data_IF_653701332426
#
_entry.id   IF_653701332426
#
_cell.length_a   1.000
_cell.length_b   1.000
_cell.length_c   1.000
_cell.angle_alpha   90.00
_cell.angle_beta   90.00
_cell.angle_gamma   90.00
#
_symmetry.space_group_name_H-M   'P 1'
#
loop_
_entity.id
_entity.type
_entity.pdbx_description
1 polymer ?
#
# COMPACT_ATOMS: atom_id res chain seq x y z
N UNK A 1 6.80 -3.43 -20.61
CA UNK A 1 6.28 -2.42 -22.09
C UNK A 1 7.02 -1.41 -21.59
N UNK A 2 7.42 -0.59 -22.20
CA UNK A 2 8.50 0.92 -22.29
C UNK A 2 7.01 1.87 -22.09
N UNK A 3 7.39 2.50 -20.94
CA UNK A 3 6.31 3.45 -20.97
C UNK A 3 7.26 4.91 -20.54
N UNK A 4 6.99 5.74 -22.06
CA UNK A 4 7.56 6.79 -21.86
C UNK A 4 7.01 7.99 -20.86
N UNK A 5 7.92 8.15 -19.66
CA UNK A 5 6.82 9.34 -19.31
C UNK A 5 6.58 10.85 -19.48
N UNK A 6 5.46 11.26 -19.52
CA UNK A 6 4.65 12.36 -20.36
C UNK A 6 4.87 12.77 -21.25
N UNK A 7 4.96 11.22 -22.08
CA UNK A 7 4.87 10.81 -24.05
C UNK A 7 5.90 11.59 -24.10
N UNK A 8 6.96 11.77 -23.87
CA UNK A 8 8.24 12.64 -24.32
C UNK A 8 7.84 13.77 -24.50
N UNK A 9 7.00 14.83 -23.81
CA UNK A 9 6.62 16.00 -23.55
C UNK A 9 6.48 16.76 -22.92
N UNK A 10 7.76 17.75 -22.81
CA UNK A 10 7.58 18.57 -21.59
C UNK A 10 6.93 19.47 -20.98
N UNK A 11 6.11 19.84 -22.30
CA UNK A 11 4.80 20.39 -22.36
C UNK A 11 3.86 20.23 -21.51
N UNK A 12 3.37 18.59 -21.67
CA UNK A 12 2.73 17.46 -21.33
C UNK A 12 3.03 17.92 -19.56
N UNK A 13 4.37 17.55 -19.33
CA UNK A 13 4.30 17.76 -17.82
C UNK A 13 4.42 18.93 -16.80
N UNK A 14 4.56 20.44 -17.81
CA UNK A 14 4.59 21.00 -17.25
C UNK A 14 3.16 21.46 -17.27
N UNK A 15 2.51 21.17 -18.11
CA UNK A 15 0.79 21.26 -17.94
C UNK A 15 0.31 20.66 -16.45
N UNK A 16 0.70 19.37 -16.36
CA UNK A 16 0.34 18.54 -15.55
C UNK A 16 0.69 18.77 -14.17
N UNK A 17 2.11 18.81 -13.52
CA UNK A 17 2.70 19.66 -12.88
C UNK A 17 1.27 21.00 -12.25
N UNK A 18 1.14 21.95 -13.29
CA UNK A 18 1.04 22.93 -12.85
C UNK A 18 -0.94 22.56 -12.30
N UNK A 19 -1.27 21.59 -13.14
CA UNK A 19 -3.18 21.11 -12.75
C UNK A 19 -2.92 20.63 -11.47
N UNK A 20 -2.10 19.97 -11.17
CA UNK A 20 -1.85 18.74 -9.56
C UNK A 20 -1.37 19.99 -8.58
N UNK A 21 -0.66 21.07 -8.99
CA UNK A 21 -0.01 22.06 -7.91
C UNK A 21 -1.54 23.11 -7.44
N UNK A 22 -2.11 23.07 -8.37
CA UNK A 22 -3.32 24.32 -7.80
C UNK A 22 -4.16 24.20 -6.73
N UNK A 23 -4.65 22.19 -7.54
CA UNK A 23 -5.72 21.49 -6.74
C UNK A 23 -5.11 21.35 -5.57
N UNK A 24 -3.96 20.57 -5.28
CA UNK A 24 -2.94 20.38 -3.99
C UNK A 24 -2.81 21.36 -3.06
N UNK A 25 -2.42 22.19 -3.31
CA UNK A 25 -2.14 23.59 -2.44
C UNK A 25 -3.28 24.18 -1.68
N UNK A 26 -4.49 24.02 -2.64
CA UNK A 26 -5.75 24.69 -2.09
C UNK A 26 -6.66 23.64 -1.49
N UNK A 27 -6.00 22.52 -1.19
CA UNK A 27 -6.11 21.24 -0.30
C UNK A 27 -7.94 20.60 -1.16
N UNK A 28 -7.76 20.34 -2.67
CA UNK A 28 -9.41 20.05 -3.81
C UNK A 28 -8.91 18.72 -3.63
N UNK A 29 -7.34 18.19 -3.83
CA UNK A 29 -7.39 16.64 -4.01
C UNK A 29 -7.50 15.67 -3.02
N UNK A 30 -8.21 15.01 -3.11
CA UNK A 30 -8.68 13.46 -1.68
C UNK A 30 -7.82 12.77 -2.60
N UNK A 31 -6.18 12.56 -1.55
CA UNK A 31 -5.68 11.50 -2.06
C UNK A 31 -6.51 9.68 -1.89
N UNK A 32 -6.96 9.08 -2.47
CA UNK A 32 -7.32 7.57 -2.67
C UNK A 32 -6.59 6.54 -3.18
N UNK A 33 -6.54 5.62 -2.65
CA UNK A 33 -6.11 4.56 -3.33
C UNK A 33 -6.62 3.32 -4.33
N UNK A 34 -7.60 4.37 -5.05
CA UNK A 34 -7.94 3.87 -6.36
C UNK A 34 -7.92 5.59 -6.98
N UNK A 35 -8.51 5.32 -8.66
CA UNK A 35 -8.18 6.46 -9.49
C UNK A 35 -10.17 7.12 -9.52
N UNK A 36 -9.67 7.92 -9.07
CA UNK A 36 -11.31 8.89 -9.11
C UNK A 36 -11.13 9.93 -9.30
N UNK A 37 -12.04 10.67 -10.86
CA UNK A 37 -11.85 11.60 -11.44
C UNK A 37 -13.86 12.31 -11.57
N UNK A 38 -13.98 13.40 -11.21
CA UNK A 38 -15.35 13.52 -10.86
C UNK A 38 -15.26 15.26 -11.87
N UNK A 39 -16.32 15.41 -13.01
CA UNK A 39 -16.27 17.22 -13.40
C UNK A 39 -17.13 17.69 -12.69
N UNK A 40 -16.63 18.89 -11.85
CA UNK A 40 -17.52 19.93 -11.09
C UNK A 40 -17.03 19.57 -9.51
N UNK A 41 -17.78 20.23 -8.39
CA UNK A 41 -16.98 20.30 -7.14
C UNK A 41 -16.87 18.68 -6.38
N UNK A 42 -16.94 17.50 -7.26
CA UNK A 42 -16.61 16.24 -6.62
C UNK A 42 -15.54 15.98 -6.06
N UNK A 43 -15.81 14.78 -5.54
CA UNK A 43 -14.39 14.04 -5.49
C UNK A 43 -13.02 13.73 -6.32
N UNK A 44 -11.99 13.82 -6.58
CA UNK A 44 -10.73 13.70 -7.43
C UNK A 44 -9.88 12.92 -6.52
N UNK A 45 -8.96 12.00 -7.13
CA UNK A 45 -7.57 11.70 -6.86
C UNK A 45 -6.44 12.09 -7.06
N UNK A 46 -5.68 12.49 -6.79
CA UNK A 46 -3.82 12.91 -7.37
C UNK A 46 -3.78 12.15 -8.33
N UNK A 47 -4.10 10.77 -8.60
CA UNK A 47 -4.44 9.95 -9.98
C UNK A 47 -5.13 10.47 -10.85
N UNK A 48 -6.75 11.40 -10.36
CA UNK A 48 -7.77 10.92 -11.47
C UNK A 48 -7.42 12.57 -11.44
N UNK A 49 -6.71 13.36 -10.89
CA UNK A 49 -6.56 14.67 -11.42
C UNK A 49 -5.33 14.68 -12.41
N UNK A 50 -4.19 14.42 -12.38
CA UNK A 50 -3.09 14.22 -12.88
C UNK A 50 -3.43 13.45 -14.41
N UNK A 51 -4.35 12.84 -14.84
CA UNK A 51 -5.05 12.34 -15.99
C UNK A 51 -6.31 12.69 -16.58
N UNK A 52 -7.16 13.66 -15.60
CA UNK A 52 -8.72 14.12 -15.59
C UNK A 52 -9.39 12.75 -16.10
N UNK A 53 -9.50 11.85 -15.31
CA UNK A 53 -9.91 10.59 -16.06
C UNK A 53 -10.43 9.46 -14.99
N UNK A 54 -11.16 8.43 -14.82
CA UNK A 54 -11.22 7.67 -13.78
C UNK A 54 -11.23 6.43 -14.71
N UNK A 55 -10.72 6.39 -16.24
CA UNK A 55 -10.67 5.11 -17.04
C UNK A 55 -8.72 4.78 -16.62
N UNK A 56 -8.46 3.49 -15.93
CA UNK A 56 -7.29 3.45 -16.45
C UNK A 56 -6.57 3.48 -17.67
N UNK A 57 -7.35 3.09 -18.77
CA UNK A 57 -6.37 2.98 -19.73
C UNK A 57 -6.32 4.18 -20.61
N UNK A 58 -7.27 5.19 -20.17
CA UNK A 58 -6.70 6.93 -20.66
C UNK A 58 -6.12 7.10 -19.74
N UNK A 59 -6.01 7.10 -18.45
CA UNK A 59 -4.84 7.79 -17.68
C UNK A 59 -3.24 6.93 -18.42
N UNK A 60 -3.31 6.11 -18.22
CA UNK A 60 -1.60 5.76 -18.92
C UNK A 60 -1.84 6.10 -20.27
N UNK A 61 -2.84 6.29 -20.85
CA UNK A 61 -2.67 6.86 -22.56
C UNK A 61 -2.09 8.17 -22.40
N UNK A 62 -2.52 9.11 -21.62
CA UNK A 62 -3.07 10.56 -21.50
C UNK A 62 -1.47 11.12 -20.86
N UNK A 63 -1.07 10.21 -20.10
CA UNK A 63 0.21 10.79 -18.93
C UNK A 63 1.51 10.05 -19.91
N UNK A 64 1.79 8.81 -20.40
CA UNK A 64 2.62 8.02 -20.60
C UNK A 64 3.34 7.25 -19.16
N UNK A 65 2.68 7.54 -17.68
CA UNK A 65 3.03 6.94 -16.35
C UNK A 65 2.01 5.63 -16.13
N UNK A 66 2.43 4.43 -15.60
CA UNK A 66 1.54 3.40 -15.07
C UNK A 66 0.89 3.74 -14.08
N UNK A 67 -0.20 3.41 -14.31
CA UNK A 67 -1.41 4.02 -12.87
C UNK A 67 -0.94 3.29 -11.63
N UNK A 68 -0.45 2.28 -11.88
CA UNK A 68 0.09 1.41 -10.28
C UNK A 68 1.38 2.37 -9.61
N UNK A 69 2.38 3.46 -10.52
CA UNK A 69 3.13 4.03 -10.10
C UNK A 69 2.03 5.54 -9.07
N UNK A 70 1.15 5.65 -9.65
CA UNK A 70 0.36 7.24 -9.55
C UNK A 70 0.11 6.23 -7.89
N UNK A 71 -0.70 5.17 -8.11
CA UNK A 71 -1.71 4.64 -6.69
C UNK A 71 -0.57 4.17 -5.80
N UNK A 72 0.83 3.76 -6.16
CA UNK A 72 1.78 3.62 -5.38
C UNK A 72 1.96 4.92 -4.48
N UNK A 73 2.26 5.92 -5.12
CA UNK A 73 2.59 7.36 -4.67
C UNK A 73 1.10 8.34 -3.94
N UNK A 74 0.04 7.85 -4.48
CA UNK A 74 -1.01 8.11 -3.62
C UNK A 74 -1.20 8.02 -2.47
N UNK A 75 -1.10 6.45 -2.48
CA UNK A 75 -1.35 5.50 -0.99
C UNK A 75 -0.49 5.67 0.10
N UNK A 76 0.82 6.16 -0.21
CA UNK A 76 1.85 6.59 0.77
C UNK A 76 1.39 8.07 1.10
N UNK A 77 1.06 9.16 0.46
CA UNK A 77 0.83 10.49 0.49
C UNK A 77 -1.07 9.95 1.49
N UNK A 78 -1.45 9.16 1.22
CA UNK A 78 -2.83 9.02 1.80
C UNK A 78 -2.82 7.95 3.35
N UNK A 79 -1.27 7.40 3.50
CA UNK A 79 -1.17 6.95 4.86
C UNK A 79 -0.94 7.97 5.72
N UNK A 80 -0.29 8.85 5.06
CA UNK A 80 0.77 10.13 5.87
C UNK A 80 -0.44 10.93 6.40
N UNK A 81 -1.45 10.93 5.67
CA UNK A 81 -2.98 12.03 6.05
C UNK A 81 -4.09 11.89 7.22
N UNK A 82 -3.85 12.47 8.10
CA UNK A 82 -5.10 12.39 9.24
C UNK A 82 -6.47 13.42 8.54
N UNK A 83 -7.66 12.88 7.84
CA UNK A 83 -8.58 13.31 8.29
C UNK A 83 -9.67 13.95 9.03
N UNK A 84 -9.90 15.22 9.52
CA UNK A 84 -10.42 15.73 11.35
C UNK A 84 -11.84 16.07 10.41
N UNK A 85 -12.71 15.87 11.30
CA UNK A 85 -14.06 16.10 10.58
C UNK A 85 -14.35 17.61 11.17
N UNK A 86 -14.87 18.57 10.48
CA UNK A 86 -14.62 19.88 10.25
C UNK A 86 -15.91 20.53 9.55
N UNK A 87 -17.76 20.42 10.07
CA UNK A 87 -18.65 21.08 10.06
C UNK A 87 -18.16 22.68 9.18
N UNK A 88 -17.18 23.24 9.35
CA UNK A 88 -17.51 24.38 8.17
C UNK A 88 -16.37 24.56 6.66
N UNK A 89 -15.75 23.75 7.12
CA UNK A 89 -15.03 22.87 5.66
C UNK A 89 -16.28 22.73 4.56
N UNK A 90 -15.81 23.36 3.16
CA UNK A 90 -16.37 22.40 2.16
C UNK A 90 -17.15 21.29 1.56
N UNK A 91 -16.40 20.07 2.90
CA UNK A 91 -15.95 18.49 2.23
C UNK A 91 -16.64 18.26 3.76
N UNK A 92 -16.94 19.13 5.09
CA UNK A 92 -17.07 18.17 6.39
C UNK A 92 -15.80 17.70 7.09
N UNK A 93 -14.67 18.22 6.20
CA UNK A 93 -13.30 17.71 7.23
C UNK A 93 -12.25 18.65 6.47
N UNK A 94 -11.23 18.53 7.30
CA UNK A 94 -9.86 18.70 6.70
C UNK A 94 -9.21 17.99 6.70
N UNK A 95 -7.45 17.62 6.10
CA UNK A 95 -6.54 17.18 5.83
C UNK A 95 -5.65 17.70 6.57
N UNK A 96 -5.09 16.99 7.64
CA UNK A 96 -3.67 17.60 8.03
C UNK A 96 -2.11 16.44 7.91
N UNK A 97 -1.08 17.06 7.53
CA UNK A 97 -0.11 15.81 7.69
C UNK A 97 0.99 16.58 7.45
N UNK A 98 2.05 15.84 8.10
CA UNK A 98 3.53 16.21 7.64
C UNK A 98 3.88 16.69 6.88
N UNK A 99 4.58 18.07 6.60
CA UNK A 99 5.31 19.11 5.44
C UNK A 99 5.72 18.14 4.16
N UNK A 100 6.73 17.13 4.75
CA UNK A 100 7.26 16.02 3.60
C UNK A 100 6.48 15.28 3.29
N UNK A 101 5.31 14.58 3.95
CA UNK A 101 4.36 13.96 3.25
C UNK A 101 3.40 15.13 1.60
N UNK A 102 3.08 16.42 2.64
CA UNK A 102 2.45 17.23 1.46
C UNK A 102 3.38 17.47 0.26
N UNK A 103 4.80 17.69 0.71
CA UNK A 103 5.48 17.77 -0.60
C UNK A 103 5.43 16.85 -1.30
N UNK A 104 5.56 15.77 -0.96
CA UNK A 104 5.80 14.56 -1.37
C UNK A 104 4.49 14.61 -2.45
N UNK A 105 3.11 14.77 -2.01
CA UNK A 105 2.05 14.71 -3.03
C UNK A 105 2.51 15.40 -4.84
N UNK A 106 3.65 16.50 -4.86
CA UNK A 106 4.03 16.95 -6.20
C UNK A 106 5.35 15.98 -6.44
N UNK A 107 6.09 16.25 -5.63
CA UNK A 107 8.06 15.71 -5.41
C UNK A 107 8.21 14.74 -6.76
N UNK A 108 7.17 13.70 -6.65
CA UNK A 108 7.31 12.49 -7.15
C UNK A 108 7.10 12.36 -8.56
N UNK A 109 6.47 13.32 -9.07
CA UNK A 109 6.01 13.81 -10.55
C UNK A 109 7.00 14.60 -10.94
N UNK A 110 7.82 15.48 -9.85
CA UNK A 110 8.70 16.62 -10.21
C UNK A 110 10.41 15.93 -10.66
N UNK A 111 9.96 14.45 -9.86
CA UNK A 111 11.15 13.88 -10.13
C UNK A 111 11.50 12.71 -11.50
N UNK A 112 10.40 12.88 -12.15
CA UNK A 112 10.48 12.13 -12.91
C UNK A 112 10.84 12.81 -14.28
N UNK A 113 12.15 12.38 -15.52
CA UNK A 113 12.65 12.94 -16.15
C UNK A 113 11.30 12.69 -17.69
N UNK A 114 11.13 13.91 -18.69
CA UNK A 114 10.50 13.55 -19.32
C UNK A 114 11.49 12.25 -20.20
N UNK A 115 10.37 11.54 -21.06
CA UNK A 115 10.91 10.72 -21.75
C UNK A 115 11.46 9.60 -21.26
N UNK A 116 11.75 9.36 -19.80
CA UNK A 116 12.10 8.44 -18.73
C UNK A 116 11.29 7.51 -18.81
N UNK A 117 12.17 6.01 -19.05
CA UNK A 117 11.54 4.87 -19.14
C UNK A 117 10.47 4.51 -17.50
N UNK A 118 9.99 4.64 -17.21
CA UNK A 118 8.88 4.56 -15.70
C UNK A 118 8.21 3.21 -15.88
N UNK A 119 8.45 1.99 -16.79
CA UNK A 119 7.30 1.12 -17.02
C UNK A 119 7.63 -0.11 -16.06
N UNK A 120 8.60 0.11 -15.41
CA UNK A 120 9.42 -0.98 -14.13
C UNK A 120 9.77 -0.43 -12.51
N UNK A 121 9.45 0.81 -12.47
CA UNK A 121 9.55 1.60 -11.25
C UNK A 121 8.55 0.58 -10.17
N UNK A 122 7.53 0.12 -10.22
CA UNK A 122 6.98 -0.25 -9.17
C UNK A 122 7.13 -1.60 -9.01
N UNK A 123 7.46 -2.75 -9.82
CA UNK A 123 8.23 -3.75 -9.70
C UNK A 123 9.72 -3.38 -9.14
N UNK A 124 10.74 -2.48 -9.32
CA UNK A 124 11.75 -2.16 -9.01
C UNK A 124 11.93 -1.59 -7.01
N UNK A 125 10.69 -0.99 -6.98
CA UNK A 125 10.20 -0.68 -6.04
C UNK A 125 10.22 -1.56 -4.39
N UNK A 126 9.29 -2.68 -5.29
CA UNK A 126 8.70 -3.66 -4.47
C UNK A 126 9.98 -4.43 -3.39
N UNK A 127 11.30 -4.76 -3.89
CA UNK A 127 12.40 -4.94 -3.25
C UNK A 127 12.64 -4.04 -2.16
N UNK A 128 13.03 -3.08 -2.24
CA UNK A 128 13.25 -2.39 -1.23
C UNK A 128 12.23 -2.20 -0.25
N UNK A 129 11.12 -1.51 -0.43
CA UNK A 129 10.12 -1.86 0.03
C UNK A 129 10.11 -3.22 0.94
N UNK A 130 10.27 -4.29 0.83
CA UNK A 130 10.07 -5.95 1.66
C UNK A 130 12.08 -5.24 2.50
N UNK A 131 12.36 -4.71 2.06
CA UNK A 131 14.07 -4.65 2.41
C UNK A 131 13.32 -3.93 3.78
N UNK A 132 13.30 -2.58 3.38
CA UNK A 132 12.94 -1.64 4.69
C UNK A 132 11.96 -1.94 6.09
N UNK A 133 11.31 -3.28 5.37
CA UNK A 133 10.32 -3.67 5.88
C UNK A 133 11.01 -5.19 7.32
N UNK A 134 12.27 -5.72 6.95
CA UNK A 134 13.22 -6.62 7.39
C UNK A 134 14.37 -5.68 8.13
N UNK A 135 14.16 -4.74 8.22
CA UNK A 135 15.29 -3.48 8.97
C UNK A 135 14.67 -3.57 10.13
N UNK A 136 15.71 -3.84 11.12
CA UNK A 136 15.53 -3.50 12.76
C UNK A 136 14.58 -2.17 13.54
N UNK A 137 15.39 -1.66 12.47
CA UNK A 137 14.51 0.13 12.33
C UNK A 137 13.12 0.30 11.82
N UNK A 138 12.71 -0.92 11.70
CA UNK A 138 11.31 -0.94 10.98
C UNK A 138 10.33 -1.00 12.79
N UNK A 139 9.39 -0.05 12.72
CA UNK A 139 8.28 -0.09 14.11
C UNK A 139 8.03 -1.26 14.20
N UNK A 140 7.92 -2.29 13.62
CA UNK A 140 7.14 -3.56 13.67
C UNK A 140 8.40 -4.64 13.80
N UNK A 141 9.51 -4.24 13.85
CA UNK A 141 10.62 -5.53 13.52
C UNK A 141 10.40 -6.97 14.54
N UNK A 142 10.15 -6.44 15.81
CA UNK A 142 10.08 -7.56 16.85
C UNK A 142 9.07 -8.40 17.05
N UNK A 143 7.70 -7.84 16.13
CA UNK A 143 6.79 -8.60 15.35
C UNK A 143 6.43 -9.67 14.64
N UNK A 144 7.35 -9.61 13.72
CA UNK A 144 7.79 -10.41 12.58
C UNK A 144 8.24 -11.46 13.02
N UNK A 145 7.66 -12.58 13.01
CA UNK A 145 8.39 -13.94 13.18
C UNK A 145 9.48 -14.84 12.64
N UNK A 146 11.02 -14.58 12.70
CA UNK A 146 12.37 -15.20 11.96
C UNK A 146 11.33 -16.26 11.19
N UNK A 147 10.70 -17.43 10.93
CA UNK A 147 10.57 -17.95 10.25
C UNK A 147 9.87 -16.81 9.07
N UNK A 148 9.35 -15.75 8.88
CA UNK A 148 8.52 -15.28 7.82
C UNK A 148 10.02 -13.79 7.26
N UNK A 149 10.73 -13.79 8.38
CA UNK A 149 11.90 -12.75 7.84
C UNK A 149 12.65 -14.38 7.25
N UNK A 150 13.18 -15.10 7.41
CA UNK A 150 13.83 -15.96 6.12
C UNK A 150 12.66 -16.19 4.86
N UNK A 151 11.75 -16.53 4.93
CA UNK A 151 10.96 -16.67 3.80
C UNK A 151 10.99 -15.38 2.81
N UNK A 152 10.67 -14.06 3.86
CA UNK A 152 11.10 -12.64 2.88
C UNK A 152 12.29 -12.76 2.28
N UNK A 153 13.45 -12.98 2.99
CA UNK A 153 14.50 -13.05 2.25
C UNK A 153 14.76 -14.08 1.33
N UNK A 154 14.21 -15.35 0.99
CA UNK A 154 13.97 -16.36 -0.23
C UNK A 154 13.50 -15.94 -1.01
N UNK A 155 12.06 -14.50 -1.14
CA UNK A 155 11.53 -13.63 -2.34
C UNK A 155 12.35 -12.75 -2.89
N UNK A 156 13.39 -12.20 -1.70
CA UNK A 156 13.84 -10.93 -2.34
C UNK A 156 15.20 -11.56 -3.02
N UNK A 157 15.65 -12.63 -2.90
CA UNK A 157 16.67 -13.45 -3.52
C UNK A 157 16.08 -13.93 -5.09
N UNK A 158 15.29 -14.46 -5.08
CA UNK A 158 14.27 -14.70 -6.43
C UNK A 158 14.61 -13.18 -7.34
N UNK A 159 13.87 -12.09 -7.10
CA UNK A 159 13.56 -10.91 -7.27
C UNK A 159 15.06 -10.40 -7.80
N UNK A 160 16.12 -10.61 -7.12
CA UNK A 160 17.17 -10.52 -7.83
C UNK A 160 17.98 -11.05 -8.57
N UNK A 161 17.78 -12.13 -8.41
CA UNK A 161 18.01 -13.21 -9.94
C UNK A 161 16.98 -12.95 -11.23
N UNK A 162 15.81 -12.02 -10.95
CA UNK A 162 14.76 -11.96 -12.16
C UNK A 162 15.19 -10.36 -12.51
N UNK A 163 15.85 -9.52 -11.71
CA UNK A 163 16.26 -8.63 -12.23
C UNK A 163 17.97 -8.48 -12.56
N UNK A 164 18.68 -9.58 -12.42
CA UNK A 164 19.51 -9.93 -13.11
C UNK A 164 19.47 -10.20 -14.48
N UNK A 165 18.62 -10.61 -14.95
CA UNK A 165 17.95 -11.20 -16.39
C UNK A 165 18.45 -12.98 -15.68
N UNK A 166 18.57 -13.40 -14.46
CA UNK A 166 18.80 -14.74 -14.15
C UNK A 166 17.86 -15.50 -14.70
N UNK A 167 17.69 -16.66 -15.28
CA UNK A 167 16.47 -17.48 -15.33
C UNK A 167 15.81 -18.35 -13.81
N UNK A 168 14.54 -17.99 -12.93
CA UNK A 168 14.27 -18.59 -12.13
C UNK A 168 12.75 -19.21 -12.68
N UNK A 169 13.03 -20.68 -12.30
CA UNK A 169 12.56 -22.21 -12.39
C UNK A 169 11.01 -21.55 -11.51
N UNK A 170 9.64 -21.75 -12.36
CA UNK A 170 8.74 -22.23 -11.91
C UNK A 170 8.78 -22.49 -10.14
N UNK A 171 9.18 -23.78 -10.17
CA UNK A 171 9.55 -24.53 -9.34
C UNK A 171 10.09 -24.03 -8.12
N UNK A 172 10.94 -22.76 -8.25
CA UNK A 172 11.19 -21.89 -7.04
C UNK A 172 10.20 -21.41 -6.56
N UNK A 173 9.40 -20.41 -7.44
CA UNK A 173 8.43 -19.76 -7.17
C UNK A 173 6.76 -20.31 -6.22
N UNK A 174 6.95 -21.86 -7.19
CA UNK A 174 6.13 -22.92 -6.46
C UNK A 174 6.42 -23.05 -4.48
N UNK A 175 7.79 -23.51 -4.51
CA UNK A 175 8.14 -23.89 -3.31
C UNK A 175 8.16 -22.28 -2.42
N UNK A 176 8.48 -21.11 -2.28
CA UNK A 176 8.51 -20.19 -2.11
C UNK A 176 7.10 -19.84 -1.60
N UNK A 177 6.04 -19.99 -2.47
CA UNK A 177 4.66 -19.30 -1.55
C UNK A 177 4.22 -20.90 -1.08
N UNK A 178 4.56 -21.67 -1.21
CA UNK A 178 4.31 -23.10 -0.29
C UNK A 178 4.85 -22.45 1.50
N UNK A 179 6.20 -21.75 1.43
CA UNK A 179 6.49 -21.61 2.24
C UNK A 179 5.89 -20.36 2.63
N UNK A 180 6.02 -19.59 2.18
CA UNK A 180 5.42 -18.26 2.98
C UNK A 180 3.57 -18.40 3.02
N UNK A 181 2.91 -19.72 2.43
CA UNK A 181 1.33 -19.74 3.32
C UNK A 181 2.00 -20.39 4.44
N UNK A 182 2.68 -21.75 4.77
CA UNK A 182 2.76 -22.07 6.01
C UNK A 182 3.23 -21.37 7.19
N UNK A 183 4.33 -20.67 6.90
CA UNK A 183 4.58 -19.58 7.76
C UNK A 183 3.57 -18.59 7.95
N UNK A 184 2.87 -18.22 7.24
CA UNK A 184 1.68 -17.46 7.36
C UNK A 184 0.40 -18.37 7.98
N UNK A 185 0.09 -19.23 7.89
CA UNK A 185 -0.92 -20.04 8.78
C UNK A 185 -0.33 -20.75 9.77
N UNK A 186 0.99 -20.62 10.29
CA UNK A 186 1.94 -20.82 11.62
C UNK A 186 1.94 -19.79 12.47
N UNK A 187 1.32 -18.97 11.72
CA UNK A 187 1.70 -17.34 12.84
C UNK A 187 0.50 -16.92 13.63
N UNK A 188 1.04 -17.03 15.27
CA UNK A 188 0.09 -17.06 15.87
C UNK A 188 -0.03 -15.41 16.83
N UNK A 189 0.75 -14.68 16.17
CA UNK A 189 1.20 -13.10 16.95
C UNK A 189 0.31 -12.51 15.97
N UNK A 190 -1.15 -11.71 16.72
CA UNK A 190 -2.33 -11.11 16.02
C UNK A 190 -1.39 -9.35 15.42
N UNK A 191 0.05 -9.32 16.18
CA UNK A 191 0.49 -8.27 15.82
C UNK A 191 1.76 -8.34 14.59
N UNK A 192 1.94 -9.80 14.24
CA UNK A 192 2.82 -10.41 13.45
C UNK A 192 2.08 -10.22 11.83
N UNK A 193 0.39 -10.76 12.02
CA UNK A 193 0.24 -11.20 10.77
C UNK A 193 0.02 -10.46 9.55
N UNK A 194 0.29 -9.21 10.00
CA UNK A 194 0.02 -8.07 8.98
C UNK A 194 1.44 -8.33 7.85
N UNK A 195 3.04 -8.65 8.53
CA UNK A 195 4.29 -9.12 7.99
C UNK A 195 3.96 -10.42 7.33
N UNK A 196 3.54 -11.30 8.06
CA UNK A 196 2.79 -12.53 7.17
C UNK A 196 1.96 -12.39 5.89
N UNK A 197 0.86 -12.03 6.00
CA UNK A 197 0.17 -12.03 4.78
C UNK A 197 0.54 -11.28 3.83
N UNK A 198 1.97 -9.68 3.97
CA UNK A 198 2.32 -9.17 3.19
C UNK A 198 3.35 -10.38 2.05
N UNK A 199 3.95 -10.79 3.30
CA UNK A 199 5.28 -12.07 2.59
C UNK A 199 4.18 -12.81 1.84
N UNK A 200 3.36 -13.46 2.45
CA UNK A 200 2.56 -14.32 1.65
C UNK A 200 1.58 -14.18 0.96
N UNK A 201 1.46 -12.78 0.45
CA UNK A 201 0.83 -11.87 -1.21
C UNK A 201 1.58 -11.45 -2.04
N UNK A 202 3.46 -11.31 -1.33
CA UNK A 202 4.55 -10.87 -2.08
C UNK A 202 5.30 -12.24 -2.68
N UNK A 203 5.26 -13.14 -2.19
CA UNK A 203 5.36 -14.40 -3.20
C UNK A 203 5.76 -14.68 -4.55
N UNK A 204 5.51 -14.03 -5.24
CA UNK A 204 5.30 -14.27 -6.72
C UNK A 204 6.49 -13.34 -7.61
N UNK A 205 6.57 -13.34 -9.03
CA UNK A 205 7.59 -13.13 -9.98
C UNK A 205 7.21 -11.68 -9.54
N UNK A 206 8.25 -10.65 -9.79
CA UNK A 206 8.57 -9.47 -9.29
C UNK A 206 7.15 -8.67 -10.41
N UNK A 207 7.41 -8.59 -11.53
CA UNK A 207 6.68 -7.88 -12.70
C UNK A 207 5.28 -8.67 -12.64
N UNK A 208 5.04 -9.88 -12.30
CA UNK A 208 3.63 -10.29 -12.16
C UNK A 208 2.89 -9.80 -10.89
N UNK A 209 3.96 -9.44 -10.16
CA UNK A 209 3.19 -8.66 -8.21
C UNK A 209 2.54 -6.92 -8.28
N UNK A 210 3.71 -6.67 -9.50
CA UNK A 210 3.85 -5.18 -9.41
C UNK A 210 2.75 -4.66 -9.36
N UNK A 211 1.71 -5.05 -10.61
CA UNK A 211 0.30 -4.23 -10.60
C UNK A 211 -0.73 -4.34 -9.24
N UNK A 212 -0.38 -5.29 -8.44
CA UNK A 212 -1.26 -5.55 -7.15
C UNK A 212 -0.62 -5.03 -5.74
N UNK A 213 0.84 -4.87 -6.33
CA UNK A 213 1.64 -3.81 -5.24
C UNK A 213 1.37 -3.08 -4.59
N UNK A 214 0.62 -1.59 -4.96
CA UNK A 214 -0.24 -0.29 -4.52
C UNK A 214 -1.03 -1.16 -3.08
N UNK A 215 -1.95 -1.75 -3.94
CA UNK A 215 -3.28 -2.66 -3.05
C UNK A 215 -2.72 -3.21 -1.54
N UNK A 216 -1.48 -4.28 -2.29
CA UNK A 216 -0.91 -4.88 -1.10
C UNK A 216 -0.40 -4.13 -0.36
N UNK A 217 0.72 -3.09 -0.59
CA UNK A 217 1.37 -2.23 0.33
C UNK A 217 0.05 -1.46 1.24
N UNK A 218 -0.93 -0.96 0.76
CA UNK A 218 -1.81 -0.56 1.23
C UNK A 218 -2.51 -1.53 2.74
N UNK A 219 -2.81 -2.09 2.42
CA UNK A 219 -3.72 -3.01 3.15
C UNK A 219 -2.33 -3.36 4.33
N UNK A 220 -1.28 -3.76 4.15
CA UNK A 220 -0.18 -4.03 4.92
C UNK A 220 0.26 -2.58 6.10
N UNK A 221 0.28 -1.27 5.46
CA UNK A 221 0.44 0.07 6.20
C UNK A 221 -0.55 0.42 7.03
N UNK A 222 -1.94 0.10 6.25
CA UNK A 222 -3.01 0.21 7.41
C UNK A 222 -3.06 -0.88 8.65
N UNK A 223 -2.98 -2.02 8.50
CA UNK A 223 -2.64 -2.83 9.12
C UNK A 223 -1.66 -2.65 10.25
N UNK A 224 -0.14 -1.98 9.97
CA UNK A 224 0.68 -2.11 10.69
C UNK A 224 0.30 -0.46 11.14
N UNK A 225 -0.28 0.40 11.18
CA UNK A 225 -1.13 1.65 12.31
C UNK A 225 -2.06 0.63 13.35
N UNK A 226 -2.89 -0.49 13.04
CA UNK A 226 -3.40 -0.75 13.54
C UNK A 226 -3.09 -1.56 15.03
N UNK A 227 -1.37 -2.21 14.74
CA UNK A 227 -0.70 -2.94 15.50
C UNK A 227 -0.14 -1.42 16.37
N UNK A 228 0.31 -0.43 15.65
CA UNK A 228 0.92 0.27 16.66
C UNK A 228 0.08 1.63 16.89
N UNK A 229 -1.53 1.31 16.98
CA UNK A 229 -2.35 1.59 17.34
C UNK A 229 -2.52 0.96 19.12
N UNK A 230 -2.32 -0.11 18.89
CA UNK A 230 -3.06 -1.22 19.91
C UNK A 230 -2.41 -0.67 21.78
N UNK A 231 -1.82 -0.18 21.80
CA UNK A 231 -0.70 0.27 23.06
C UNK A 231 -1.87 1.57 23.47
N UNK A 232 -2.23 2.36 22.78
CA UNK A 232 -2.99 3.38 23.20
C UNK A 232 -4.81 3.04 23.51
N UNK A 233 -5.09 1.68 23.28
CA UNK A 233 -6.31 1.58 23.17
C UNK A 233 -6.35 0.92 25.03
N UNK A 234 -7.46 0.91 25.56
CA UNK A 234 -8.02 0.08 26.99
C UNK A 234 -7.78 -1.43 26.73
N UNK A 235 -6.84 -1.91 27.68
CA UNK A 235 -7.02 -3.34 28.04
C UNK A 235 -7.75 -4.76 27.34
N UNK A 236 -9.33 -4.08 27.21
CA UNK A 236 -10.38 -4.95 27.05
C UNK A 236 -9.90 -4.53 25.10
N UNK A 237 -9.90 -3.41 25.11
CA UNK A 237 -10.26 -3.10 22.95
C UNK A 237 -9.23 -3.51 22.71
N UNK A 238 -8.18 -3.60 23.44
CA UNK A 238 -6.77 -4.64 22.86
C UNK A 238 -6.99 -6.02 22.27
N UNK A 239 -7.32 -6.32 23.65
CA UNK A 239 -8.03 -8.23 23.85
C UNK A 239 -9.04 -8.20 22.38
N UNK A 240 -9.90 -6.90 22.33
CA UNK A 240 -11.42 -7.58 21.01
C UNK A 240 -10.34 -7.46 19.70
N UNK A 241 -9.76 -6.49 19.50
CA UNK A 241 -8.76 -5.94 18.26
C UNK A 241 -8.07 -7.45 18.14
N UNK A 242 -7.34 -8.07 19.27
CA UNK A 242 -6.53 -9.31 18.69
C UNK A 242 -7.14 -10.20 18.49
N UNK A 243 -8.40 -10.63 19.32
CA UNK A 243 -9.73 -11.48 18.88
C UNK A 243 -9.91 -11.20 17.38
N UNK A 244 -10.44 -10.45 17.08
CA UNK A 244 -10.67 -9.87 15.47
C UNK A 244 -10.09 -9.94 14.91
N UNK A 245 -8.66 -10.09 14.79
CA UNK A 245 -7.70 -9.96 13.72
C UNK A 245 -7.49 -11.71 13.61
N UNK A 246 -7.55 -12.60 14.48
CA UNK A 246 -7.38 -14.18 15.05
C UNK A 246 -8.64 -14.76 14.32
N UNK A 247 -9.49 -13.95 14.47
CA UNK A 247 -11.06 -13.96 13.86
C UNK A 247 -11.15 -13.91 12.22
N UNK A 248 -10.38 -12.96 11.84
CA UNK A 248 -10.12 -12.74 10.41
C UNK A 248 -9.57 -13.56 9.39
N UNK A 249 -8.20 -14.04 10.46
CA UNK A 249 -7.30 -15.12 10.23
C UNK A 249 -7.82 -16.28 9.93
N UNK A 250 -8.87 -16.87 11.13
CA UNK A 250 -9.34 -17.87 10.70
C UNK A 250 -10.73 -18.59 9.98
N UNK A 251 -11.30 -16.92 9.36
CA UNK A 251 -12.36 -17.28 8.32
C UNK A 251 -11.69 -17.27 7.31
N UNK A 252 -10.40 -17.12 6.84
CA UNK A 252 -9.75 -17.38 5.56
C UNK A 252 -9.27 -18.65 5.40
N UNK A 253 -8.47 -19.20 6.73
CA UNK A 253 -8.67 -20.47 6.86
C UNK A 253 -9.78 -21.71 6.61
N UNK A 254 -10.72 -21.21 6.67
CA UNK A 254 -12.52 -21.43 6.48
C UNK A 254 -12.51 -21.71 5.48
N UNK A 255 -12.47 -20.55 4.87
CA UNK A 255 -12.69 -20.48 2.91
C UNK A 255 -11.35 -21.50 2.08
N UNK A 256 -10.37 -21.03 2.51
CA UNK A 256 -9.75 -22.16 1.92
C UNK A 256 -9.77 -24.15 2.21
N UNK A 257 -10.83 -24.39 2.93
CA UNK A 257 -11.36 -25.54 2.50
C UNK A 257 -12.34 -25.93 1.85
N UNK A 258 -12.33 -27.00 1.21
CA UNK A 258 -12.89 -27.62 -0.13
C UNK A 258 -14.75 -27.35 -0.07
N UNK A 259 -15.22 -27.86 1.26
CA UNK A 259 -16.27 -27.50 1.70
C UNK A 259 -17.34 -26.02 1.66
N UNK A 260 -16.16 -25.46 1.96
CA UNK A 260 -16.51 -23.63 2.59
C UNK A 260 -16.37 -22.77 0.96
N UNK A 261 -15.25 -23.37 0.44
CA UNK A 261 -14.76 -22.51 -0.84
C UNK A 261 -15.92 -21.75 -1.54
N UNK A 262 -17.16 -22.17 -2.06
CA UNK A 262 -18.39 -21.92 -2.37
C UNK A 262 -19.20 -20.45 -1.95
N UNK A 263 -18.94 -20.79 -0.77
CA UNK A 263 -19.71 -20.07 0.49
C UNK A 263 -19.29 -18.65 0.32
N UNK A 264 -20.93 -17.70 0.64
CA UNK A 264 -20.40 -16.18 0.68
C UNK A 264 -20.27 -16.49 1.82
N UNK A 265 -19.07 -14.87 2.68
CA UNK A 265 -18.43 -14.30 3.53
C UNK A 265 -19.68 -14.47 5.05
N UNK A 266 -20.83 -14.20 4.21
CA UNK A 266 -22.20 -14.00 5.10
C UNK A 266 -22.47 -15.40 5.59
N UNK A 267 -22.58 -16.42 4.95
CA UNK A 267 -22.54 -17.76 4.97
C UNK A 267 -21.84 -18.57 5.33
N UNK A 268 -20.84 -18.12 5.98
CA UNK A 268 -19.71 -18.56 6.90
C UNK A 268 -19.59 -18.00 7.86
N UNK A 269 -19.87 -17.21 7.92
CA UNK A 269 -20.11 -16.06 9.28
C UNK A 269 -21.09 -16.48 10.24
N UNK A 270 -22.29 -16.88 9.31
CA UNK A 270 -23.42 -17.72 9.98
C UNK A 270 -23.18 -18.96 10.26
N UNK A 271 -22.37 -19.81 10.19
CA UNK A 271 -21.99 -21.10 10.80
C UNK A 271 -21.01 -20.74 11.51
N UNK A 272 -20.55 -19.94 11.73
CA UNK A 272 -19.03 -19.31 13.17
C UNK A 272 -19.80 -18.37 13.84
N UNK A 273 -20.31 -18.63 14.48
CA UNK A 273 -21.09 -17.24 15.91
C UNK A 273 -19.60 -16.54 16.57
N UNK A 274 -19.17 -17.19 16.93
CA UNK A 274 -17.84 -16.91 17.34
C UNK A 274 -16.98 -16.26 16.56
N UNK A 275 -16.78 -16.32 14.84
CA UNK A 275 -15.78 -15.67 14.79
C UNK A 275 -16.86 -13.97 13.68
N UNK A 276 -18.01 -14.45 13.66
CA UNK A 276 -18.81 -13.24 13.31
C UNK A 276 -18.98 -11.88 14.51
N UNK A 277 -19.05 -12.81 16.00
CA UNK A 277 -18.92 -11.51 16.86
C UNK A 277 -17.57 -11.10 17.39
N UNK A 278 -16.52 -12.47 17.04
CA UNK A 278 -15.22 -11.49 17.06
C UNK A 278 -14.53 -10.18 16.76
N UNK A 279 -15.39 -10.28 14.73
CA UNK A 279 -15.22 -9.78 13.75
C UNK A 279 -15.59 -8.33 13.77
N UNK A 280 -16.91 -8.28 14.45
CA UNK A 280 -18.16 -7.29 14.71
C UNK A 280 -17.73 -6.36 15.87
N UNK A 281 -16.81 -7.05 16.99
CA UNK A 281 -16.73 -5.92 18.06
C UNK A 281 -16.09 -4.69 18.12
N UNK A 282 -14.62 -4.69 16.98
CA UNK A 282 -14.22 -3.88 16.85
C UNK A 282 -14.44 -2.79 15.63
N UNK A 283 -15.60 -3.47 15.38
CA UNK A 283 -16.48 -2.56 14.09
C UNK A 283 -17.38 -1.45 14.90
N UNK A 284 -17.96 -1.71 16.26
CA UNK A 284 -18.99 -0.80 16.71
C UNK A 284 -18.69 0.29 16.17
N UNK A 285 -19.41 1.23 16.49
CA UNK A 285 -19.15 2.91 15.70
C UNK A 285 -18.11 3.55 16.93
N UNK A 286 -18.51 3.11 18.21
CA UNK A 286 -17.82 3.58 19.43
C UNK A 286 -16.39 2.82 19.50
N UNK A 287 -16.08 1.73 19.51
CA UNK A 287 -14.87 0.98 19.03
C UNK A 287 -14.10 1.44 17.93
N UNK A 288 -14.54 1.85 17.07
CA UNK A 288 -14.09 2.14 15.64
C UNK A 288 -13.49 3.40 16.13
N UNK A 289 -13.99 4.49 16.62
CA UNK A 289 -13.86 6.04 16.62
C UNK A 289 -12.52 5.64 17.73
N UNK A 290 -12.93 5.02 19.45
CA UNK A 290 -11.55 4.80 20.11
C UNK A 290 -10.39 4.62 19.23
N UNK A 291 -10.55 3.55 18.42
CA UNK A 291 -9.52 2.82 17.16
C UNK A 291 -8.78 3.98 16.64
N UNK A 292 -9.81 4.60 15.56
CA UNK A 292 -9.05 5.83 14.90
C UNK A 292 -8.79 6.91 15.95
N UNK A 293 -8.95 7.49 17.11
CA UNK A 293 -8.06 8.05 18.01
C UNK A 293 -6.90 7.66 18.24
N UNK A 294 -6.45 6.21 18.83
CA UNK A 294 -5.69 5.70 18.91
C UNK A 294 -4.31 5.27 17.90
N UNK A 295 -5.03 5.35 16.32
CA UNK A 295 -4.10 5.63 15.29
C UNK A 295 -4.10 6.88 14.98
N UNK A 296 -4.68 8.22 15.43
CA UNK A 296 -4.32 9.40 15.29
C UNK A 296 -2.53 9.51 16.03
N UNK A 297 -2.60 9.37 17.41
CA UNK A 297 -1.11 9.01 18.36
C UNK A 297 -0.07 8.05 17.85
N UNK A 298 -0.55 6.97 17.17
CA UNK A 298 0.58 6.04 16.55
C UNK A 298 1.39 6.70 15.59
N UNK A 299 0.72 7.44 14.13
CA UNK A 299 0.85 8.04 13.08
C UNK A 299 2.49 8.58 13.14
N UNK A 300 3.01 8.94 14.44
CA UNK A 300 4.47 9.49 14.48
C UNK A 300 5.24 8.31 14.93
N UNK A 301 5.19 7.16 15.01
CA UNK A 301 5.70 6.34 14.91
C UNK A 301 5.47 5.63 13.24
N UNK A 302 4.61 5.85 12.44
CA UNK A 302 4.79 4.94 11.59
C UNK A 302 5.17 5.77 10.47
N UNK A 303 5.77 7.61 10.57
CA UNK A 303 5.90 8.52 10.08
C UNK A 303 7.67 8.27 9.54
N UNK A 304 8.47 7.65 10.18
CA UNK A 304 9.96 7.66 9.75
C UNK A 304 9.68 6.87 8.53
N UNK A 305 9.26 5.31 8.90
CA UNK A 305 9.09 4.56 8.07
C UNK A 305 8.57 5.11 6.68
N UNK A 306 7.43 5.60 6.89
CA UNK A 306 6.74 6.33 4.96
C UNK A 306 7.59 7.08 4.47
N UNK A 307 8.49 8.01 5.27
CA UNK A 307 9.17 9.16 4.80
C UNK A 307 10.46 8.13 3.88
N UNK A 308 10.98 7.01 4.74
CA UNK A 308 11.92 6.09 4.42
C UNK A 308 11.18 5.64 2.39
N UNK A 309 10.22 5.44 2.75
CA UNK A 309 9.24 4.60 1.89
C UNK A 309 9.16 5.47 0.75
N UNK A 310 9.06 7.16 1.17
CA UNK A 310 9.03 7.69 -0.36
C UNK A 310 10.40 8.53 -0.96
N UNK A 311 11.44 8.51 -0.05
CA UNK A 311 12.72 8.48 -0.50
C UNK A 311 13.16 7.80 -1.43
N UNK A 312 13.01 6.19 -0.67
CA UNK A 312 12.94 4.97 -1.61
C UNK A 312 12.66 5.10 -3.22
N UNK A 313 10.74 5.54 -3.15
CA UNK A 313 10.83 5.84 -4.16
C UNK A 313 11.07 6.79 -5.46
N UNK A 314 11.52 8.19 -4.74
CA UNK A 314 11.97 9.35 -5.31
C UNK A 314 13.57 8.49 -6.08
N UNK A 315 14.28 8.34 -5.37
CA UNK A 315 15.52 7.86 -5.43
C UNK A 315 15.17 7.04 -7.16
N UNK A 316 14.51 5.97 -7.20
CA UNK A 316 13.97 4.93 -8.09
C UNK A 316 13.42 5.92 -9.09
N UNK A 317 12.88 7.02 -8.98
CA UNK A 317 12.41 7.66 -10.18
C UNK A 317 13.54 8.69 -10.68
N UNK A 318 14.68 8.92 -9.97
CA UNK A 318 15.63 9.87 -10.54
C UNK A 318 16.51 8.98 -10.95
N UNK A 319 16.75 8.15 -10.51
CA UNK A 319 17.83 7.26 -11.39
C UNK A 319 17.31 6.54 -12.67
N UNK A 320 16.19 6.65 -13.29
CA UNK A 320 15.40 6.58 -14.07
C UNK A 320 15.96 7.63 -15.24
N UNK A 321 16.13 8.58 -14.79
CA UNK A 321 16.52 9.70 -15.84
C UNK A 321 17.72 9.34 -16.35
N UNK A 322 18.70 9.24 -15.24
CA UNK A 322 20.24 8.53 -16.00
C UNK A 322 20.59 7.67 -16.89
N UNK A 323 19.81 6.60 -17.09
CA UNK A 323 19.63 5.48 -17.90
C UNK A 323 19.84 6.07 -19.50
N UNK A 324 20.95 5.98 -20.29
CA UNK A 324 20.69 5.62 -22.15
C UNK A 324 19.51 5.50 -22.15
N UNK A 325 19.21 5.80 -23.62
CA UNK A 325 17.83 4.92 -23.95
C UNK A 325 19.15 4.43 -25.25
N UNK A 326 18.90 2.86 -24.71
CA UNK A 326 19.93 2.01 -25.91
C UNK A 326 18.79 2.09 -26.57
N UNK A 327 19.42 1.76 -28.19
CA UNK A 327 19.10 2.29 -29.76
C UNK A 327 17.62 1.05 -30.08
#
# INVERSE_FOLDING_TARGET
MSLRAFLGDPALKAETLNRVRQAWDTRQIIPLIYLKWSNGAGVASLAGTIAQTQDPALFVARTGLPLELALLCEMLVNTGITFQDDETAPRGFIMTADERIWSFGLEWLEAIAVDADVGDVVARFLPVFLTQILSDEFPLAANIDPAVKSVARDILQLWECERRGEPVPSRAWRTIRANALLVSEGSRDPAGYAAADLVESLAWPCAGIAVEGPVISQKFLQSCLQVLAAPFLSPQDQIDWAKGLAAQRELRRIRSEAPSADLSDEALLDRHPEIKQAMLAPQQPAAAARMDAAKQKARSALLPFLLQQMDGLLNLLRQTSDRPVSP
#
